data_IF_739569814453
#
_entry.id   IF_739569814453
#
_cell.length_a   1.000
_cell.length_b   1.000
_cell.length_c   1.000
_cell.angle_alpha   90.00
_cell.angle_beta   90.00
_cell.angle_gamma   90.00
#
_symmetry.space_group_name_H-M   'P 1'
#
loop_
_entity.id
_entity.type
_entity.pdbx_description
1 polymer ?
#
# COMPACT_ATOMS: atom_id res chain seq x y z
N UNK A 1 83.87 58.75 15.59
CA UNK A 1 83.42 57.84 15.12
C UNK A 1 82.60 57.71 13.96
N UNK A 2 82.98 57.60 12.47
CA UNK A 2 82.44 57.77 11.54
C UNK A 2 80.71 57.59 11.69
N UNK A 3 80.39 58.91 11.18
CA UNK A 3 79.02 59.03 10.67
C UNK A 3 77.67 57.52 10.38
N UNK A 4 78.83 56.79 9.30
CA UNK A 4 77.85 55.84 8.70
C UNK A 4 77.66 54.40 9.44
N UNK A 5 78.33 54.62 10.84
CA UNK A 5 77.96 53.64 11.86
C UNK A 5 77.01 53.94 13.04
N UNK A 6 76.58 54.94 12.92
CA UNK A 6 75.39 55.08 13.64
C UNK A 6 74.11 54.74 13.84
N UNK A 7 73.34 54.20 12.52
CA UNK A 7 72.55 53.37 11.93
C UNK A 7 72.36 52.57 12.50
N UNK A 8 73.35 51.70 12.67
CA UNK A 8 72.91 50.35 14.02
C UNK A 8 72.91 50.83 14.94
N UNK A 9 73.62 51.33 15.33
CA UNK A 9 73.34 51.59 17.15
C UNK A 9 72.50 52.28 17.25
N UNK A 10 71.67 52.89 16.16
CA UNK A 10 70.46 54.07 16.41
C UNK A 10 69.45 53.27 16.98
N UNK A 11 69.23 52.08 15.30
CA UNK A 11 68.25 50.72 15.96
C UNK A 11 67.95 50.08 16.94
N UNK A 12 69.48 49.61 17.72
CA UNK A 12 69.54 49.47 19.12
C UNK A 12 69.21 50.02 20.22
N UNK A 13 69.44 51.48 20.04
CA UNK A 13 69.11 52.42 20.87
C UNK A 13 67.79 52.40 21.44
N UNK A 14 66.88 52.67 20.02
CA UNK A 14 65.16 52.50 19.86
C UNK A 14 64.74 50.70 20.71
N UNK A 15 65.42 49.90 20.56
CA UNK A 15 65.00 48.80 21.26
C UNK A 15 65.53 48.25 22.68
N UNK A 16 66.20 49.56 23.39
CA UNK A 16 66.66 49.20 24.74
C UNK A 16 67.79 48.02 25.10
N UNK A 17 68.30 47.55 23.99
CA UNK A 17 68.92 46.75 23.61
C UNK A 17 71.03 47.05 23.83
N UNK A 18 70.99 48.28 24.07
CA UNK A 18 72.64 48.73 23.76
C UNK A 18 73.43 48.36 25.29
N UNK A 19 74.27 47.86 24.82
CA UNK A 19 75.72 48.09 26.16
C UNK A 19 75.32 49.31 27.03
N UNK A 20 75.40 49.62 28.35
CA UNK A 20 75.82 50.66 29.09
C UNK A 20 77.41 51.13 28.04
N UNK A 21 78.44 50.62 27.81
CA UNK A 21 79.24 51.17 27.25
C UNK A 21 79.24 51.91 26.03
N UNK A 22 78.77 51.11 25.09
CA UNK A 22 78.52 51.48 23.86
C UNK A 22 77.48 52.84 23.87
N UNK A 23 76.38 52.86 24.89
CA UNK A 23 75.58 54.06 25.01
C UNK A 23 76.14 55.13 25.53
N UNK A 24 77.28 54.64 26.09
CA UNK A 24 77.82 56.37 26.79
C UNK A 24 78.91 57.44 25.28
N UNK A 25 79.59 55.83 24.40
CA UNK A 25 79.98 56.27 22.85
C UNK A 25 78.99 57.20 22.53
N UNK A 26 77.67 56.32 22.61
CA UNK A 26 76.67 57.04 21.68
C UNK A 26 76.47 58.13 21.88
N UNK A 27 75.76 58.78 23.21
CA UNK A 27 75.84 59.79 24.00
C UNK A 27 76.75 61.24 23.92
N UNK A 28 77.97 60.39 23.95
CA UNK A 28 78.92 61.35 23.66
C UNK A 28 79.32 61.98 22.37
N UNK A 29 78.84 60.84 20.57
CA UNK A 29 79.01 61.54 19.69
C UNK A 29 77.64 62.07 19.20
N UNK A 30 76.34 61.87 20.65
CA UNK A 30 75.50 63.18 19.87
C UNK A 30 75.47 64.27 20.07
N UNK A 31 76.42 64.55 21.31
CA UNK A 31 76.94 65.97 21.89
C UNK A 31 77.90 66.45 20.27
N UNK A 32 78.58 66.14 19.78
CA UNK A 32 79.55 66.07 18.87
C UNK A 32 78.92 66.01 17.66
N UNK A 33 77.75 65.89 17.16
CA UNK A 33 77.46 65.90 15.42
C UNK A 33 76.14 66.29 15.33
N UNK A 34 75.68 67.14 14.85
CA UNK A 34 74.36 67.91 15.15
C UNK A 34 73.63 67.44 13.97
N UNK A 35 74.28 66.62 12.86
CA UNK A 35 73.45 66.02 12.35
C UNK A 35 72.37 64.61 12.51
N UNK A 36 73.36 63.55 13.72
CA UNK A 36 72.91 62.64 14.27
C UNK A 36 71.64 63.01 15.21
N UNK A 37 72.29 63.81 16.13
CA UNK A 37 71.14 64.34 16.96
C UNK A 37 69.34 64.78 16.18
N UNK A 38 69.40 65.86 14.83
CA UNK A 38 68.55 65.95 14.23
C UNK A 38 67.67 64.74 14.08
N UNK A 39 68.52 63.44 13.16
CA UNK A 39 67.81 62.38 12.85
C UNK A 39 67.25 61.64 14.10
N UNK A 40 67.92 61.69 15.19
CA UNK A 40 67.33 60.91 16.22
C UNK A 40 65.95 61.88 17.01
N UNK A 41 65.94 63.33 16.82
CA UNK A 41 64.89 63.90 16.85
C UNK A 41 63.10 63.79 16.19
N UNK A 42 64.03 63.53 14.87
CA UNK A 42 62.84 63.54 14.23
C UNK A 42 62.33 61.66 14.03
N UNK A 43 63.27 60.70 14.34
CA UNK A 43 62.58 59.32 14.94
C UNK A 43 61.62 59.82 16.15
N UNK A 44 62.09 59.86 17.19
CA UNK A 44 61.13 60.30 18.17
C UNK A 44 59.69 60.96 18.35
N UNK A 45 60.28 61.68 16.71
CA UNK A 45 58.74 62.66 16.59
C UNK A 45 57.86 61.48 16.34
N UNK A 46 58.46 60.58 14.45
CA UNK A 46 57.82 59.60 13.90
C UNK A 46 56.93 58.31 14.92
N UNK A 47 58.15 57.71 15.98
CA UNK A 47 57.55 57.22 17.15
C UNK A 47 56.70 57.35 18.01
N UNK A 48 56.26 59.12 18.11
CA UNK A 48 55.12 59.63 18.95
C UNK A 48 53.94 59.46 17.91
N UNK A 49 53.88 59.93 16.45
CA UNK A 49 52.38 60.06 15.63
C UNK A 49 52.06 58.92 15.50
N UNK A 50 53.03 57.43 15.12
CA UNK A 50 53.08 56.28 15.52
C UNK A 50 52.00 55.64 16.54
N UNK A 51 51.97 55.97 17.63
CA UNK A 51 51.70 55.37 18.76
C UNK A 51 50.48 56.39 18.83
N UNK A 52 50.18 57.48 18.59
CA UNK A 52 49.00 58.11 18.19
C UNK A 52 48.15 57.52 17.46
N UNK A 53 48.55 57.15 16.46
CA UNK A 53 47.63 56.59 15.31
C UNK A 53 46.66 55.33 15.94
N UNK A 54 45.54 55.74 15.06
CA UNK A 54 44.28 55.28 15.31
C UNK A 54 43.76 54.67 14.34
N UNK A 55 43.04 53.38 14.49
CA UNK A 55 42.46 52.97 13.16
C UNK A 55 40.99 53.57 13.18
N UNK A 56 41.17 54.67 12.51
CA UNK A 56 39.94 54.81 11.87
C UNK A 56 38.78 53.83 10.75
N UNK A 57 37.52 53.64 11.10
CA UNK A 57 37.06 53.00 9.99
C UNK A 57 36.98 53.69 8.78
N UNK A 58 37.27 52.88 8.10
CA UNK A 58 37.00 53.34 6.39
C UNK A 58 35.39 53.21 6.48
N UNK A 59 35.15 54.85 6.05
CA UNK A 59 33.14 55.26 5.34
C UNK A 59 33.16 54.38 4.26
N UNK A 60 31.75 54.38 4.42
CA UNK A 60 30.86 53.21 3.57
C UNK A 60 31.19 52.80 2.19
N UNK A 61 32.32 53.15 1.64
CA UNK A 61 32.84 53.12 0.26
C UNK A 61 32.83 51.39 0.11
N UNK A 62 33.40 50.57 1.02
CA UNK A 62 33.90 49.20 0.77
C UNK A 62 32.31 48.17 0.45
N UNK A 63 32.29 48.55 -0.44
CA UNK A 63 30.60 47.50 -0.85
C UNK A 63 31.03 46.10 -1.26
N UNK A 64 32.00 45.50 -1.50
CA UNK A 64 32.38 44.70 -1.43
C UNK A 64 31.81 43.41 -0.79
N UNK A 65 32.27 44.10 0.92
CA UNK A 65 32.04 43.34 2.20
C UNK A 65 30.59 43.39 2.47
N UNK A 66 29.84 44.43 2.01
CA UNK A 66 28.52 44.31 2.16
C UNK A 66 27.69 43.14 1.01
N UNK A 67 27.85 43.08 0.17
CA UNK A 67 27.44 42.15 -0.50
C UNK A 67 27.44 40.65 0.23
N UNK A 68 28.55 40.38 0.65
CA UNK A 68 28.64 38.71 1.36
C UNK A 68 28.10 39.02 2.38
N UNK A 69 28.31 40.15 3.34
CA UNK A 69 27.23 40.30 4.18
C UNK A 69 25.37 39.87 3.82
N UNK A 70 25.18 40.51 3.13
CA UNK A 70 23.72 39.87 3.24
C UNK A 70 23.10 39.07 2.82
N UNK A 71 23.89 38.01 2.28
CA UNK A 71 24.03 36.90 2.21
C UNK A 71 23.80 35.60 3.30
N UNK A 72 25.04 36.00 4.03
CA UNK A 72 24.98 35.50 5.47
C UNK A 72 24.87 35.95 6.48
N UNK A 73 24.32 37.48 6.85
CA UNK A 73 24.25 38.00 7.88
C UNK A 73 22.50 37.71 8.19
N UNK A 74 21.96 36.95 8.99
CA UNK A 74 20.82 36.58 9.43
C UNK A 74 20.17 38.00 10.06
N UNK A 75 19.58 38.86 9.87
CA UNK A 75 19.20 40.15 10.13
C UNK A 75 19.05 40.02 11.59
N UNK A 76 19.80 40.68 12.36
CA UNK A 76 19.90 41.01 13.95
C UNK A 76 18.24 41.69 13.76
N UNK A 77 17.19 41.11 14.27
CA UNK A 77 15.72 41.30 14.26
C UNK A 77 16.13 42.67 15.15
N UNK A 78 15.48 43.08 14.42
CA UNK A 78 15.06 44.65 16.03
C UNK A 78 13.87 44.14 16.30
N UNK A 79 13.65 43.57 17.59
CA UNK A 79 12.11 43.66 18.38
C UNK A 79 11.99 45.09 18.53
N UNK A 80 11.54 45.10 17.42
CA UNK A 80 10.27 46.43 17.98
C UNK A 80 8.98 45.57 17.85
N UNK A 81 7.99 46.41 18.64
CA UNK A 81 6.40 46.00 18.71
C UNK A 81 6.36 45.96 17.17
N UNK A 82 6.36 46.62 16.38
CA UNK A 82 6.33 46.71 15.01
C UNK A 82 6.45 45.07 14.10
N UNK A 83 7.13 44.26 14.86
CA UNK A 83 7.80 43.02 14.43
C UNK A 83 6.98 42.19 14.74
N UNK A 84 5.62 42.35 15.59
CA UNK A 84 4.26 41.65 15.74
C UNK A 84 3.35 41.60 14.82
N UNK A 85 3.36 42.33 14.48
CA UNK A 85 2.24 42.99 12.98
C UNK A 85 2.60 42.39 12.02
N UNK A 86 3.93 42.48 11.83
CA UNK A 86 4.49 41.58 10.54
C UNK A 86 3.68 40.12 10.68
N UNK A 87 3.38 39.47 11.52
CA UNK A 87 3.23 38.47 11.66
C UNK A 87 1.31 37.97 11.72
N UNK A 88 0.96 39.53 11.79
CA UNK A 88 -1.10 39.22 11.96
C UNK A 88 -1.06 38.85 10.74
N UNK A 89 -0.72 38.84 9.42
CA UNK A 89 -1.56 37.97 8.29
C UNK A 89 -1.05 36.28 8.30
N UNK A 90 0.02 36.19 8.51
CA UNK A 90 0.58 34.95 9.03
C UNK A 90 0.05 33.94 9.76
N UNK A 91 -0.07 34.90 10.75
CA UNK A 91 -1.05 33.95 12.41
C UNK A 91 -2.76 34.30 11.32
N UNK A 92 -3.19 35.03 11.08
CA UNK A 92 -4.65 34.78 10.57
C UNK A 92 -4.41 33.63 9.03
N UNK A 93 -3.64 33.39 8.46
CA UNK A 93 -3.47 32.56 7.55
C UNK A 93 -3.60 30.67 8.55
N UNK A 94 -2.48 31.13 9.13
CA UNK A 94 -2.49 29.75 9.72
C UNK A 94 -3.57 29.46 10.65
N UNK A 95 -4.85 30.23 11.24
CA UNK A 95 -5.92 30.51 11.86
C UNK A 95 -6.90 29.63 11.49
N UNK A 96 -6.55 30.45 10.05
CA UNK A 96 -7.98 30.36 8.85
C UNK A 96 -7.60 28.67 8.17
N UNK A 97 -6.22 28.60 8.35
CA UNK A 97 -5.76 26.93 7.81
C UNK A 97 -6.65 25.80 9.15
N UNK A 98 -6.03 26.06 10.47
CA UNK A 98 -6.61 25.39 11.32
C UNK A 98 -7.76 25.39 11.24
N UNK A 99 -8.98 26.52 11.18
CA UNK A 99 -10.68 25.82 11.14
C UNK A 99 -10.90 25.46 10.15
N UNK A 100 -10.32 25.26 9.15
CA UNK A 100 -10.65 24.31 7.99
C UNK A 100 -10.34 22.96 7.85
N UNK A 101 -9.06 22.78 8.95
CA UNK A 101 -8.39 21.05 9.01
C UNK A 101 -9.61 20.98 10.17
N UNK A 102 -9.60 22.02 11.20
CA UNK A 102 -10.59 21.25 12.06
C UNK A 102 -12.21 21.37 11.75
N UNK A 103 -12.40 21.47 10.72
CA UNK A 103 -13.78 21.70 9.90
C UNK A 103 -14.94 22.20 10.69
N UNK A 104 -14.47 23.51 11.48
CA UNK A 104 -15.32 24.74 12.70
C UNK A 104 -16.57 24.78 11.86
N UNK A 105 -17.63 24.58 12.39
CA UNK A 105 -18.96 25.40 11.85
C UNK A 105 -19.05 26.63 13.54
N UNK A 106 -19.39 27.73 13.06
CA UNK A 106 -19.97 28.94 14.23
C UNK A 106 -21.10 29.09 13.52
N UNK A 107 -22.29 28.82 14.67
CA UNK A 107 -23.67 29.02 14.63
C UNK A 107 -23.87 30.33 16.06
N UNK A 108 -24.62 31.47 15.06
CA UNK A 108 -25.21 32.12 16.01
C UNK A 108 -26.46 31.92 16.51
N UNK A 109 -26.97 31.60 17.85
CA UNK A 109 -28.25 31.55 18.11
C UNK A 109 -29.02 32.60 19.14
N UNK A 110 -29.88 33.28 19.28
CA UNK A 110 -30.29 34.14 20.40
C UNK A 110 -29.59 33.71 21.70
N UNK A 111 -28.95 32.72 22.12
CA UNK A 111 -28.83 32.45 23.57
C UNK A 111 -27.33 32.67 23.62
N UNK A 112 -26.55 32.69 22.64
CA UNK A 112 -24.86 33.04 22.76
C UNK A 112 -24.20 32.39 21.54
N UNK A 113 -23.20 32.74 21.21
CA UNK A 113 -22.03 32.32 20.37
C UNK A 113 -21.82 30.70 20.81
N UNK A 114 -21.82 29.70 20.26
CA UNK A 114 -21.24 28.72 20.10
C UNK A 114 -20.23 28.16 18.84
N UNK A 115 -19.44 27.50 19.24
CA UNK A 115 -18.39 27.09 18.71
C UNK A 115 -18.24 25.61 18.97
N UNK A 116 -18.77 24.81 17.28
CA UNK A 116 -19.09 23.26 16.75
C UNK A 116 -17.00 22.63 16.65
N UNK A 117 -16.25 22.15 17.45
CA UNK A 117 -15.15 21.71 16.60
C UNK A 117 -15.15 19.60 15.88
N UNK A 118 -14.89 19.92 15.00
CA UNK A 118 -14.90 18.98 13.99
C UNK A 118 -16.29 18.28 13.44
N UNK A 119 -16.99 18.49 12.41
CA UNK A 119 -18.26 18.12 11.62
C UNK A 119 -18.81 17.27 11.88
N UNK A 120 -19.15 16.42 13.33
CA UNK A 120 -19.71 15.65 14.10
C UNK A 120 -21.27 16.24 13.99
N UNK A 121 -22.11 16.83 13.55
CA UNK A 121 -23.23 16.98 13.16
C UNK A 121 -23.62 16.37 11.59
N UNK A 122 -22.63 17.00 10.27
CA UNK A 122 -22.68 16.52 9.17
C UNK A 122 -22.21 14.71 9.17
N UNK A 123 -20.91 14.53 10.03
CA UNK A 123 -20.79 13.13 10.01
C UNK A 123 -22.00 11.86 10.88
N UNK A 124 -22.41 12.65 11.89
CA UNK A 124 -23.80 11.96 12.26
C UNK A 124 -24.46 12.14 11.22
N UNK A 125 -25.38 13.09 10.40
CA UNK A 125 -25.82 12.54 9.28
C UNK A 125 -25.51 11.65 8.74
N UNK A 126 -24.36 11.82 7.96
CA UNK A 126 -23.60 10.36 6.90
C UNK A 126 -23.78 8.81 7.78
N UNK A 127 -23.47 9.13 8.58
CA UNK A 127 -23.66 7.75 9.40
C UNK A 127 -25.05 7.38 9.30
N UNK A 128 -26.00 8.03 10.19
CA UNK A 128 -26.98 7.87 10.28
C UNK A 128 -28.09 7.25 8.59
N UNK A 129 -26.95 8.26 7.79
CA UNK A 129 -27.98 7.87 6.17
C UNK A 129 -27.02 6.56 6.02
N UNK A 130 -26.15 5.95 6.15
CA UNK A 130 -25.34 4.75 5.67
C UNK A 130 -26.02 3.92 6.74
N UNK A 131 -26.39 3.63 7.96
CA UNK A 131 -26.75 3.04 8.36
C UNK A 131 -27.84 2.29 8.07
N UNK A 132 -28.95 3.51 7.60
CA UNK A 132 -30.89 3.66 7.12
C UNK A 132 -30.03 2.35 5.36
N UNK A 133 -29.11 3.16 4.57
CA UNK A 133 -29.20 2.69 3.42
C UNK A 133 -28.52 0.92 3.33
N UNK A 134 -27.90 0.33 4.68
CA UNK A 134 -27.11 -1.16 4.88
C UNK A 134 -28.28 -1.56 5.31
N UNK A 135 -29.42 -1.30 6.02
CA UNK A 135 -30.42 -1.69 6.73
C UNK A 135 -31.23 -2.12 5.13
N UNK A 136 -31.83 -0.99 4.48
CA UNK A 136 -32.19 -1.55 3.42
C UNK A 136 -31.66 -2.09 2.23
N UNK A 137 -30.14 -2.23 1.86
CA UNK A 137 -29.75 -2.89 1.30
C UNK A 137 -30.01 -4.80 1.76
N UNK A 138 -29.98 -4.62 2.76
CA UNK A 138 -29.88 -6.10 3.77
C UNK A 138 -31.57 -6.92 3.28
N UNK A 139 -32.53 -6.02 3.57
CA UNK A 139 -33.91 -6.04 3.27
C UNK A 139 -34.28 -6.85 1.32
N UNK A 140 -33.36 -5.92 1.14
CA UNK A 140 -33.35 -5.79 -0.41
C UNK A 140 -32.83 -7.41 -0.71
N UNK A 141 -31.38 -7.83 -0.39
CA UNK A 141 -30.59 -8.83 -0.38
C UNK A 141 -31.78 -9.58 0.29
N UNK A 142 -32.19 -9.74 1.03
CA UNK A 142 -32.99 -11.05 1.53
C UNK A 142 -34.20 -11.23 1.03
N UNK A 143 -34.79 -10.19 0.66
CA UNK A 143 -35.78 -10.25 -0.78
C UNK A 143 -35.47 -11.21 -1.73
N UNK A 144 -34.32 -11.11 -2.38
CA UNK A 144 -33.58 -11.57 -3.97
C UNK A 144 -33.35 -13.06 -3.21
N UNK A 145 -32.92 -13.77 -2.24
CA UNK A 145 -32.20 -14.47 -1.64
C UNK A 145 -33.90 -15.16 -1.48
N UNK A 146 -34.99 -14.91 -1.42
CA UNK A 146 -36.15 -15.50 -1.09
C UNK A 146 -36.81 -15.96 -2.18
N UNK A 147 -36.67 -14.83 -2.77
CA UNK A 147 -36.92 -15.13 -4.52
C UNK A 147 -36.74 -16.03 -5.31
N UNK A 148 -35.03 -16.32 -5.32
CA UNK A 148 -34.23 -17.18 -6.10
C UNK A 148 -34.79 -18.54 -5.05
N UNK A 149 -34.75 -19.05 -3.78
CA UNK A 149 -35.10 -20.40 -3.31
C UNK A 149 -36.10 -20.53 -3.43
N UNK A 150 -37.37 -19.86 -3.70
CA UNK A 150 -38.66 -20.24 -3.99
C UNK A 150 -38.70 -20.39 -5.63
N UNK A 151 -38.23 -20.26 -6.39
CA UNK A 151 -37.62 -20.37 -8.19
C UNK A 151 -37.34 -21.81 -7.85
N UNK A 152 -36.13 -22.25 -7.20
CA UNK A 152 -34.98 -22.81 -6.61
C UNK A 152 -36.29 -24.38 -6.68
N UNK A 153 -37.28 -24.33 -5.31
CA UNK A 153 -37.50 -25.15 -5.28
C UNK A 153 -38.72 -25.29 -6.31
N UNK A 154 -38.94 -24.35 -7.05
CA UNK A 154 -40.51 -24.52 -8.14
C UNK A 154 -39.83 -25.77 -9.13
N UNK A 155 -38.41 -24.89 -9.53
CA UNK A 155 -38.40 -25.59 -10.44
C UNK A 155 -38.17 -27.38 -10.37
N UNK A 156 -37.08 -27.54 -8.53
CA UNK A 156 -36.77 -28.70 -8.79
C UNK A 156 -37.37 -29.58 -8.62
N UNK A 157 -39.36 -28.95 -8.26
CA UNK A 157 -40.64 -29.62 -7.69
C UNK A 157 -40.93 -30.42 -9.68
N UNK A 158 -41.06 -29.32 -9.80
CA UNK A 158 -40.97 -29.20 -11.95
C UNK A 158 -40.25 -30.23 -12.60
N UNK A 159 -38.82 -30.39 -12.21
CA UNK A 159 -37.77 -31.38 -12.70
C UNK A 159 -38.24 -33.12 -12.18
N UNK A 160 -38.43 -33.15 -10.90
CA UNK A 160 -38.93 -34.27 -9.99
C UNK A 160 -40.53 -34.81 -10.84
N UNK A 161 -41.63 -34.17 -10.91
CA UNK A 161 -42.42 -34.27 -11.79
C UNK A 161 -42.42 -34.91 -12.96
N UNK A 162 -41.12 -34.23 -13.91
CA UNK A 162 -41.05 -34.72 -15.46
C UNK A 162 -40.24 -35.70 -15.19
N UNK A 163 -39.33 -35.90 -14.55
CA UNK A 163 -38.98 -37.34 -14.55
C UNK A 163 -39.34 -38.42 -13.85
N UNK A 164 -40.30 -38.33 -12.62
CA UNK A 164 -41.35 -39.47 -12.59
C UNK A 164 -42.31 -39.81 -13.79
N UNK A 165 -42.76 -38.84 -14.31
CA UNK A 165 -43.81 -39.41 -15.49
C UNK A 165 -42.58 -39.96 -16.47
N UNK A 166 -41.96 -39.37 -16.94
CA UNK A 166 -40.89 -39.98 -17.76
C UNK A 166 -40.00 -41.37 -17.42
N UNK A 167 -40.06 -41.61 -16.44
CA UNK A 167 -40.09 -42.38 -15.49
C UNK A 167 -41.01 -43.83 -15.62
N UNK A 168 -42.37 -43.57 -15.40
CA UNK A 168 -43.10 -44.27 -15.40
C UNK A 168 -43.70 -44.82 -16.98
N UNK A 169 -43.11 -43.59 -17.98
CA UNK A 169 -43.22 -43.99 -19.34
C UNK A 169 -42.53 -45.06 -19.52
N UNK A 170 -41.33 -44.76 -19.50
CA UNK A 170 -40.08 -45.70 -19.78
C UNK A 170 -40.52 -46.63 -19.28
N UNK A 171 -41.37 -46.95 -17.74
CA UNK A 171 -41.03 -48.23 -17.10
C UNK A 171 -42.24 -48.99 -17.83
N UNK A 172 -43.58 -48.38 -18.26
CA UNK A 172 -44.49 -49.09 -18.87
C UNK A 172 -43.68 -49.73 -19.90
N UNK A 173 -43.56 -48.94 -20.99
CA UNK A 173 -43.04 -49.17 -22.27
C UNK A 173 -41.69 -50.51 -21.76
N UNK A 174 -40.68 -50.43 -20.95
CA UNK A 174 -40.23 -51.52 -20.74
C UNK A 174 -40.79 -52.65 -20.41
N UNK A 175 -41.76 -52.65 -19.70
CA UNK A 175 -42.56 -53.98 -19.19
C UNK A 175 -43.83 -54.92 -20.26
N UNK A 176 -44.04 -53.65 -21.21
CA UNK A 176 -44.78 -54.36 -22.51
C UNK A 176 -43.60 -54.87 -22.83
N UNK A 177 -42.53 -54.35 -23.47
CA UNK A 177 -41.69 -55.34 -24.26
C UNK A 177 -40.87 -56.15 -23.56
N UNK A 178 -41.61 -56.39 -22.14
CA UNK A 178 -40.40 -58.16 -21.58
C UNK A 178 -42.13 -58.47 -21.21
N UNK A 179 -43.62 -58.22 -21.41
CA UNK A 179 -44.48 -59.14 -21.71
C UNK A 179 -44.63 -59.55 -23.04
N UNK A 180 -44.13 -59.07 -24.42
CA UNK A 180 -44.05 -59.32 -25.32
C UNK A 180 -43.26 -60.67 -25.47
N UNK A 181 -42.15 -60.44 -25.11
CA UNK A 181 -41.02 -61.14 -24.83
C UNK A 181 -41.13 -62.66 -24.37
N UNK A 182 -42.05 -62.78 -22.53
CA UNK A 182 -42.78 -64.05 -22.19
C UNK A 182 -43.52 -64.61 -23.09
N UNK A 183 -44.69 -63.84 -23.98
CA UNK A 183 -45.36 -64.28 -24.18
C UNK A 183 -44.93 -65.30 -25.63
N UNK A 184 -44.03 -64.83 -26.58
CA UNK A 184 -42.83 -65.32 -27.38
C UNK A 184 -42.21 -66.49 -26.85
N UNK A 185 -41.85 -66.16 -25.46
CA UNK A 185 -41.13 -67.70 -24.76
C UNK A 185 -42.18 -68.60 -24.25
N UNK A 186 -43.01 -68.41 -23.96
CA UNK A 186 -44.18 -69.01 -23.72
C UNK A 186 -45.25 -70.20 -25.32
N UNK A 187 -45.22 -69.16 -26.32
CA UNK A 187 -45.44 -69.67 -27.57
C UNK A 187 -44.58 -70.98 -28.28
N UNK A 188 -43.18 -70.57 -28.34
CA UNK A 188 -41.91 -71.55 -28.43
C UNK A 188 -41.95 -72.63 -27.37
N UNK A 189 -42.32 -72.83 -26.08
CA UNK A 189 -42.11 -73.48 -25.07
C UNK A 189 -43.60 -74.75 -25.47
N UNK A 190 -44.46 -74.20 -25.48
CA UNK A 190 -45.54 -75.24 -26.22
C UNK A 190 -44.97 -75.19 -27.43
N UNK A 191 -44.64 -75.21 -28.36
CA UNK A 191 -44.68 -75.70 -29.77
C UNK A 191 -43.47 -76.83 -29.50
N UNK A 192 -42.35 -76.76 -28.92
CA UNK A 192 -41.39 -77.55 -28.39
C UNK A 192 -41.99 -79.04 -27.67
N UNK A 193 -42.56 -78.75 -26.42
CA UNK A 193 -43.12 -79.75 -25.68
C UNK A 193 -44.19 -80.37 -27.08
N UNK A 194 -45.14 -79.38 -27.69
CA UNK A 194 -45.78 -80.15 -28.88
C UNK A 194 -44.77 -81.32 -29.65
N UNK A 195 -43.71 -80.95 -30.19
CA UNK A 195 -42.96 -81.84 -30.84
C UNK A 195 -42.31 -82.73 -29.87
N UNK A 196 -42.14 -82.47 -28.43
CA UNK A 196 -41.70 -83.91 -27.95
C UNK A 196 -42.53 -84.92 -27.64
N UNK A 197 -43.77 -84.68 -26.95
CA UNK A 197 -44.59 -85.36 -27.63
C UNK A 197 -45.24 -86.13 -28.66
N UNK A 198 -45.17 -85.61 -29.92
CA UNK A 198 -44.92 -86.46 -30.82
C UNK A 198 -43.83 -87.33 -31.01
N UNK A 199 -42.67 -86.70 -30.93
CA UNK A 199 -41.51 -87.59 -31.08
C UNK A 199 -41.63 -88.37 -29.74
N UNK A 200 -42.18 -88.95 -28.75
CA UNK A 200 -42.35 -89.35 -27.39
C UNK A 200 -43.33 -90.79 -28.28
N UNK A 201 -44.33 -90.31 -28.71
CA UNK A 201 -45.34 -91.03 -29.33
C UNK A 201 -45.01 -91.65 -30.25
N UNK A 202 -43.98 -91.33 -31.49
CA UNK A 202 -43.19 -92.27 -32.71
C UNK A 202 -41.79 -93.13 -31.91
N UNK A 203 -41.91 -92.57 -31.26
CA UNK A 203 -40.67 -93.50 -30.59
C UNK A 203 -41.51 -94.88 -29.50
N UNK A 204 -42.91 -94.72 -28.77
CA UNK A 204 -43.39 -95.85 -28.46
C UNK A 204 -44.13 -96.45 -29.52
N UNK A 205 -44.41 -96.07 -30.31
CA UNK A 205 -44.81 -96.79 -31.79
C UNK A 205 -43.76 -97.47 -32.63
N UNK A 206 -42.78 -97.10 -32.59
CA UNK A 206 -41.65 -97.71 -32.86
C UNK A 206 -41.17 -98.54 -31.94
N UNK A 207 -41.04 -98.49 -30.80
CA UNK A 207 -40.83 -99.37 -29.64
C UNK A 207 -42.10 -100.74 -29.54
N UNK A 208 -43.09 -100.26 -29.94
CA UNK A 208 -44.29 -101.39 -29.25
C UNK A 208 -44.23 -102.45 -30.63
N UNK A 209 -43.73 -101.95 -32.00
CA UNK A 209 -43.64 -102.35 -33.48
C UNK A 209 -42.34 -103.80 -33.40
N UNK A 210 -41.25 -102.83 -32.50
CA UNK A 210 -40.14 -103.85 -32.34
C UNK A 210 -40.59 -104.47 -31.75
N UNK A 211 -41.55 -104.84 -31.03
CA UNK A 211 -41.56 -105.52 -29.75
C UNK A 211 -42.22 -106.59 -30.42
N UNK A 212 -43.58 -106.23 -31.31
CA UNK A 212 -44.23 -107.30 -32.09
C UNK A 212 -43.66 -108.03 -33.12
N UNK A 213 -42.09 -107.50 -33.90
CA UNK A 213 -41.56 -108.08 -34.64
C UNK A 213 -40.50 -108.80 -34.40
N UNK A 214 -40.33 -108.85 -32.58
CA UNK A 214 -39.53 -109.93 -31.70
C UNK A 214 -40.43 -111.10 -31.37
N UNK A 215 -41.35 -110.71 -31.12
CA UNK A 215 -42.76 -111.51 -30.97
C UNK A 215 -43.10 -112.50 -31.39
N UNK A 216 -42.63 -112.00 -32.90
CA UNK A 216 -43.29 -113.23 -33.83
C UNK A 216 -41.79 -113.92 -34.33
N UNK A 217 -40.88 -113.22 -34.76
CA UNK A 217 -39.54 -114.09 -34.84
C UNK A 217 -39.20 -114.87 -33.53
N UNK A 218 -39.44 -115.11 -32.38
CA UNK A 218 -39.21 -115.95 -31.33
C UNK A 218 -40.21 -117.32 -31.93
N UNK A 219 -41.72 -116.82 -31.96
CA UNK A 219 -42.40 -117.65 -32.55
C UNK A 219 -42.41 -118.59 -33.34
N UNK A 220 -41.67 -117.98 -34.64
CA UNK A 220 -41.38 -118.41 -35.26
C UNK A 220 -40.29 -119.66 -35.44
N UNK A 221 -38.99 -119.62 -34.49
CA UNK A 221 -38.36 -120.23 -34.26
C UNK A 221 -38.64 -121.51 -33.05
N UNK A 222 -39.63 -121.34 -32.37
CA UNK A 222 -40.28 -122.04 -31.75
C UNK A 222 -40.85 -123.37 -32.12
N UNK A 223 -41.23 -122.83 -33.19
CA UNK A 223 -42.07 -124.02 -34.28
C UNK A 223 -41.30 -124.63 -35.06
N UNK A 224 -40.26 -124.56 -35.37
CA UNK A 224 -39.26 -125.27 -36.27
C UNK A 224 -38.08 -126.04 -35.61
N UNK A 225 -38.19 -125.96 -34.09
CA UNK A 225 -37.77 -127.03 -33.17
C UNK A 225 -38.43 -128.45 -32.54
#
# INVERSE_FOLDING_TARGET
>A
MSCPKTTHLLQEYFSDSLSMHARKEFEKHLFQCEECRVELDNLKLTRRELLAWQDQRVPHWDRGLEIFKREHDVASKSTGLFSGWQWAPTVASFAMLCLLLLDTSVSVNDSGFEIYFGGSSERAGIDQSLAVFEAQQTEEIESLIRRFESRQASNNMQLLQAIMERTQQSTAESLDGIYVYFEEQRLQDLQDMHLGYQQLADSDYATLRSLQELAQYVSFRDVER
#
